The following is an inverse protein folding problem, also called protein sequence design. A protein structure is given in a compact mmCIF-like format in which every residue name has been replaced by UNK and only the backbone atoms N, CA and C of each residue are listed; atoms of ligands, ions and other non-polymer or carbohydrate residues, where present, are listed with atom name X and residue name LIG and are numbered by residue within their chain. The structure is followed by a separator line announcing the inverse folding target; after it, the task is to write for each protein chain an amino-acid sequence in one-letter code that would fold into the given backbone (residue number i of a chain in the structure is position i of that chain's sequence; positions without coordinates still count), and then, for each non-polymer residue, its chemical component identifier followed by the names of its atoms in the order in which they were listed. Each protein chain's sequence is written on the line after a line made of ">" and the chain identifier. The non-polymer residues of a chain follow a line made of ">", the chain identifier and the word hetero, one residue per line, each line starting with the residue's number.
data_IF_496461942214
#
_entry.id   IF_496461942214
#
_cell.length_a   1.000
_cell.length_b   1.000
_cell.length_c   1.000
_cell.angle_alpha   90.00
_cell.angle_beta   90.00
_cell.angle_gamma   90.00
#
_symmetry.space_group_name_H-M   'P 1'
#
loop_
_entity.id
_entity.type
_entity.pdbx_description
1 polymer ?
#
# COMPACT_ATOMS: atom_id res chain seq x y z
N UNK A 1 -20.01 10.09 -2.71
CA UNK A 1 -18.54 9.32 -1.67
C UNK A 1 -19.39 8.32 -1.11
N UNK A 2 -18.65 7.00 -1.54
CA UNK A 2 -19.07 5.76 -0.75
C UNK A 2 -18.17 5.67 0.11
N UNK A 3 -18.63 5.81 1.45
CA UNK A 3 -17.77 5.42 2.94
C UNK A 3 -17.64 4.33 3.16
N UNK A 4 -18.86 3.24 2.56
CA UNK A 4 -18.35 1.49 2.97
C UNK A 4 -17.11 1.02 2.93
N UNK A 5 -16.50 1.02 3.92
CA UNK A 5 -15.50 -0.15 4.12
C UNK A 5 -15.99 -1.63 3.91
N UNK A 6 -15.82 -2.32 2.84
CA UNK A 6 -15.88 -3.60 2.52
C UNK A 6 -14.89 -4.28 3.57
N UNK A 7 -15.47 -5.44 3.72
CA UNK A 7 -14.80 -6.38 4.45
C UNK A 7 -13.45 -6.88 3.88
N UNK A 8 -11.90 -6.98 4.11
CA UNK A 8 -11.21 -7.80 3.88
C UNK A 8 -11.34 -8.81 2.48
N UNK A 9 -12.12 -10.01 3.17
CA UNK A 9 -12.19 -11.02 2.54
C UNK A 9 -13.06 -10.97 1.37
N UNK A 10 -13.89 -9.89 1.26
CA UNK A 10 -14.72 -10.01 -0.20
C UNK A 10 -13.81 -9.09 -1.43
N UNK A 11 -12.81 -8.18 -0.61
CA UNK A 11 -11.72 -7.24 -1.53
C UNK A 11 -10.54 -8.00 -1.80
N UNK A 12 -10.21 -9.46 -1.28
CA UNK A 12 -9.59 -9.84 -1.31
C UNK A 12 -9.52 -10.64 -2.98
N UNK A 13 -10.92 -11.29 -3.13
CA UNK A 13 -10.95 -11.59 -4.24
C UNK A 13 -11.68 -11.01 -5.44
N UNK A 14 -11.57 -9.71 -5.14
CA UNK A 14 -11.98 -9.04 -6.11
C UNK A 14 -10.65 -8.39 -6.87
N UNK A 15 -10.58 -8.54 -8.05
CA UNK A 15 -9.60 -7.98 -9.35
C UNK A 15 -8.24 -8.71 -9.05
N UNK A 16 -8.65 -9.72 -8.84
CA UNK A 16 -7.23 -11.00 -8.50
C UNK A 16 -5.91 -11.12 -9.77
N UNK A 17 -6.53 -10.77 -10.92
CA UNK A 17 -5.65 -11.12 -11.84
C UNK A 17 -5.14 -9.28 -11.92
N UNK A 18 -5.67 -7.98 -11.74
CA UNK A 18 -5.26 -6.89 -11.78
C UNK A 18 -4.15 -6.71 -10.43
N UNK A 19 -4.54 -7.04 -9.50
CA UNK A 19 -3.41 -7.36 -8.20
C UNK A 19 -1.91 -8.00 -8.70
N UNK A 20 -2.09 -8.99 -9.47
CA UNK A 20 -1.15 -9.60 -10.08
C UNK A 20 -0.21 -9.01 -10.66
N UNK A 21 -0.42 -8.24 -11.43
CA UNK A 21 0.13 -7.18 -12.62
C UNK A 21 0.41 -6.59 -11.65
N UNK A 22 0.17 -5.66 -10.85
CA UNK A 22 0.04 -4.35 -10.45
C UNK A 22 1.51 -5.01 -9.36
N UNK A 23 1.11 -6.24 -8.50
CA UNK A 23 2.55 -6.14 -7.91
C UNK A 23 3.67 -7.18 -8.51
N UNK A 24 3.50 -7.58 -10.15
CA UNK A 24 5.00 -8.12 -10.94
C UNK A 24 5.38 -6.85 -11.41
N UNK A 25 4.69 -5.66 -11.66
CA UNK A 25 5.19 -3.91 -11.67
C UNK A 25 6.11 -3.31 -10.47
N UNK A 26 5.18 -3.87 -9.64
CA UNK A 26 5.68 -2.81 -8.52
C UNK A 26 7.14 -3.83 -8.11
N UNK A 27 7.49 -5.05 -7.98
CA UNK A 27 8.11 -5.73 -8.00
C UNK A 27 9.95 -5.38 -7.97
N UNK A 28 9.27 -4.77 -9.58
CA UNK A 28 10.76 -3.66 -10.23
C UNK A 28 11.84 -2.83 -9.52
N UNK A 29 10.55 -2.19 -8.28
CA UNK A 29 11.40 -1.57 -7.10
C UNK A 29 11.81 -2.15 -6.28
N UNK A 30 11.62 -3.77 -5.87
CA UNK A 30 12.48 -4.50 -4.86
C UNK A 30 14.11 -5.12 -5.24
N UNK A 31 14.59 -4.71 -4.45
CA UNK A 31 16.13 -4.99 -4.22
C UNK A 31 16.63 -5.70 -3.16
N UNK A 32 17.66 -6.76 -3.24
CA UNK A 32 18.28 -7.21 -1.69
C UNK A 32 18.30 -6.32 -0.91
N UNK A 33 18.25 -6.36 0.46
CA UNK A 33 19.08 -5.75 1.54
C UNK A 33 18.54 -4.86 2.07
N UNK A 34 16.95 -4.60 1.53
CA UNK A 34 16.23 -3.72 1.49
C UNK A 34 15.13 -3.30 3.08
N UNK A 35 14.99 -2.53 3.74
CA UNK A 35 13.78 -2.19 4.38
C UNK A 35 12.56 -1.63 3.59
N UNK A 36 11.30 -1.84 4.14
CA UNK A 36 10.70 -2.14 3.19
C UNK A 36 8.98 -2.59 4.28
N UNK A 37 7.85 -0.94 4.59
CA UNK A 37 6.90 -0.79 4.89
C UNK A 37 6.09 -1.30 3.58
N UNK A 38 4.86 -2.21 4.05
CA UNK A 38 3.70 -2.80 3.13
C UNK A 38 2.84 -2.77 4.07
N UNK A 39 1.66 -1.85 3.78
CA UNK A 39 0.09 -1.79 4.00
C UNK A 39 -0.55 -2.91 4.02
N UNK A 40 -2.03 -3.36 4.94
CA UNK A 40 -2.85 -4.28 4.98
C UNK A 40 -3.62 -4.31 3.92
N UNK A 41 -3.20 -4.01 2.82
CA UNK A 41 -4.60 -4.02 1.70
C UNK A 41 -4.17 -5.65 0.98
N UNK A 42 -5.12 -5.85 0.32
CA UNK A 42 -5.35 -6.77 -0.26
C UNK A 42 -4.23 -6.93 -1.96
N UNK A 43 -3.99 -5.74 -2.30
CA UNK A 43 -3.16 -5.13 -3.54
C UNK A 43 -1.45 -5.42 -3.21
N UNK A 44 -1.33 -4.89 -2.03
CA UNK A 44 -0.07 -5.42 -1.45
C UNK A 44 0.70 -6.39 -1.37
N UNK A 45 -0.58 -7.15 -0.69
CA UNK A 45 -0.18 -8.75 0.11
C UNK A 45 -0.12 -9.47 -0.88
N UNK A 46 -0.18 -9.26 -2.83
CA UNK A 46 0.07 -9.79 -3.84
C UNK A 46 1.47 -9.92 -4.10
N UNK A 47 2.79 -8.73 -3.48
CA UNK A 47 3.81 -8.94 -3.31
C UNK A 47 4.34 -10.10 -2.81
N UNK A 48 3.68 -10.57 -1.65
CA UNK A 48 4.47 -11.40 -1.19
C UNK A 48 5.46 -12.85 -1.49
N UNK A 49 5.01 -13.08 -2.60
CA UNK A 49 5.55 -14.13 -4.08
C UNK A 49 7.15 -13.59 -4.23
N UNK A 50 7.19 -12.12 -4.63
CA UNK A 50 8.28 -11.77 -5.16
C UNK A 50 9.44 -10.98 -3.98
N UNK A 51 9.05 -10.78 -2.86
CA UNK A 51 9.45 -10.65 -1.68
C UNK A 51 10.03 -11.77 -1.09
N UNK A 52 9.77 -12.93 -1.30
CA UNK A 52 10.01 -14.86 -0.78
C UNK A 52 11.78 -14.64 -2.26
N UNK A 53 11.51 -14.22 -2.92
CA UNK A 53 12.60 -14.24 -3.95
C UNK A 53 14.15 -13.71 -3.87
N UNK A 54 13.88 -12.52 -2.70
CA UNK A 54 15.08 -11.81 -2.82
C UNK A 54 15.94 -12.36 -1.28
N UNK A 55 17.10 -11.57 -1.00
CA UNK A 55 17.55 -11.84 0.10
C UNK A 55 17.82 -10.74 1.28
N UNK A 56 17.70 -11.04 2.43
CA UNK A 56 18.04 -9.75 3.68
C UNK A 56 17.01 -9.00 3.81
N UNK A 57 15.81 -9.19 3.43
CA UNK A 57 15.21 -7.91 3.71
C UNK A 57 14.46 -7.85 5.15
N UNK A 58 14.07 -6.88 5.26
CA UNK A 58 13.49 -6.54 6.60
C UNK A 58 12.50 -5.66 6.60
N UNK A 59 11.14 -6.37 6.90
CA UNK A 59 9.98 -5.92 6.24
C UNK A 59 8.76 -5.18 7.46
N UNK A 60 8.43 -4.30 7.82
CA UNK A 60 7.54 -3.90 8.59
C UNK A 60 6.10 -3.78 7.89
N UNK A 61 5.00 -4.20 8.90
CA UNK A 61 3.59 -4.06 8.16
C UNK A 61 2.66 -4.18 9.08
N UNK A 62 1.73 -3.52 9.08
CA UNK A 62 0.80 -3.60 9.79
C UNK A 62 -0.75 -4.52 9.52
N UNK A 63 -0.39 -5.51 8.62
CA UNK A 63 -1.50 -6.18 7.33
C UNK A 63 -1.42 -7.75 8.08
N UNK A 64 -2.35 -8.31 8.64
CA UNK A 64 -2.67 -9.17 9.60
C UNK A 64 -1.96 -11.06 8.25
N UNK A 65 -2.70 -10.51 6.83
CA UNK A 65 -2.72 -11.43 6.02
C UNK A 65 -1.03 -11.32 5.63
N UNK A 66 -0.72 -9.97 4.89
CA UNK A 66 0.99 -9.54 4.96
C UNK A 66 1.56 -10.77 5.81
N UNK A 67 1.46 -10.56 6.76
CA UNK A 67 2.53 -11.00 7.97
C UNK A 67 2.55 -12.25 8.00
N UNK A 68 1.00 -12.91 8.01
CA UNK A 68 1.03 -14.03 8.08
C UNK A 68 1.61 -15.11 6.49
N UNK A 69 1.50 -14.33 5.54
CA UNK A 69 2.52 -14.77 4.27
C UNK A 69 4.01 -14.93 4.30
N UNK A 70 4.62 -13.51 4.77
CA UNK A 70 5.96 -13.31 4.88
C UNK A 70 6.64 -14.26 6.31
N UNK A 71 6.18 -14.54 7.15
CA UNK A 71 6.44 -15.65 7.83
C UNK A 71 7.01 -17.01 7.10
N UNK A 72 6.59 -17.53 6.51
CA UNK A 72 7.04 -18.48 5.46
C UNK A 72 8.22 -18.26 5.29
N UNK A 73 9.10 -17.26 4.78
CA UNK A 73 10.24 -17.10 4.29
C UNK A 73 11.27 -16.65 5.40
N UNK A 74 12.47 -17.09 5.33
CA UNK A 74 13.59 -17.21 5.75
C UNK A 74 14.52 -16.60 5.78
N UNK A 75 14.58 -15.38 4.54
CA UNK A 75 15.21 -14.68 3.98
C UNK A 75 14.56 -13.08 4.30
N UNK A 76 13.67 -12.94 5.33
CA UNK A 76 12.88 -11.86 5.74
C UNK A 76 12.75 -11.46 7.14
N UNK A 77 13.18 -10.42 7.86
CA UNK A 77 12.72 -10.37 8.83
C UNK A 77 11.74 -9.31 8.79
N UNK A 78 10.52 -10.24 10.12
CA UNK A 78 9.62 -9.39 9.97
C UNK A 78 8.61 -8.73 11.11
N UNK A 79 8.62 -7.35 11.10
CA UNK A 79 7.95 -6.82 12.11
C UNK A 79 6.89 -6.34 12.07
N UNK A 80 5.90 -6.74 13.49
CA UNK A 80 4.45 -6.27 12.85
C UNK A 80 4.00 -5.50 13.77
N UNK A 81 3.11 -4.49 13.41
CA UNK A 81 2.82 -3.10 14.05
C UNK A 81 1.55 -3.80 14.91
N UNK A 82 1.57 -3.84 15.95
CA UNK A 82 0.59 -4.20 17.08
C UNK A 82 -0.47 -2.38 16.89
N UNK A 83 -1.69 -3.16 16.95
CA UNK A 83 -2.34 -2.16 17.82
C UNK A 83 -4.35 -2.60 17.76
N UNK A 84 -4.98 -1.55 17.23
CA UNK A 84 -6.93 -2.42 17.28
C UNK A 84 -6.97 -3.33 16.09
N UNK A 85 -7.20 -4.35 16.23
CA UNK A 85 -7.67 -5.21 14.84
C UNK A 85 -9.81 -4.65 15.32
N UNK A 86 -10.37 -4.24 14.00
CA UNK A 86 -11.22 -4.04 13.99
C UNK A 86 -12.11 -5.65 13.28
N UNK A 87 -13.50 -5.34 14.24
CA UNK A 87 -14.22 -6.68 13.45
C UNK A 87 -14.02 -6.51 11.71
N UNK A 88 -13.92 -7.74 11.55
CA UNK A 88 -13.90 -7.86 10.09
C UNK A 88 -12.48 -7.04 9.26
N UNK A 89 -11.70 -6.34 9.83
CA UNK A 89 -10.50 -6.07 9.08
C UNK A 89 -9.27 -6.65 8.75
N UNK A 90 -8.25 -6.24 8.24
CA UNK A 90 -7.14 -7.15 8.37
C UNK A 90 -5.72 -6.23 8.90
N UNK A 91 -6.38 -5.29 9.56
CA UNK A 91 -5.40 -4.60 9.49
C UNK A 91 -5.44 -3.94 11.30
N UNK A 92 -4.23 -4.00 11.76
CA UNK A 92 -3.84 -3.59 13.39
C UNK A 92 -3.57 -1.64 13.34
N UNK A 93 -3.96 -0.88 13.62
CA UNK A 93 -4.34 0.07 13.94
C UNK A 93 -4.16 1.24 15.12
N UNK A 94 -4.47 2.16 15.03
CA UNK A 94 -4.11 3.17 16.26
C UNK A 94 -2.91 3.94 16.92
N UNK A 95 -3.33 4.42 17.77
CA UNK A 95 -2.02 5.15 18.54
C UNK A 95 -0.95 4.21 18.28
N UNK A 96 -0.93 2.61 19.34
CA UNK A 96 0.37 1.92 18.99
C UNK A 96 0.76 1.70 17.67
N UNK A 97 0.25 1.23 16.88
CA UNK A 97 0.70 0.98 15.43
C UNK A 97 1.27 2.31 14.91
N UNK A 98 0.38 3.90 15.05
CA UNK A 98 1.35 4.53 14.42
C UNK A 98 3.01 4.85 15.31
N UNK A 99 2.37 5.02 16.37
CA UNK A 99 3.60 4.87 17.19
C UNK A 99 5.31 4.25 17.12
N UNK A 100 4.29 2.33 16.74
CA UNK A 100 5.11 1.62 16.56
C UNK A 100 6.09 2.17 15.02
N UNK A 101 5.36 2.35 14.00
CA UNK A 101 5.80 2.48 12.82
C UNK A 101 7.56 3.62 12.85
N UNK A 102 6.67 4.87 13.60
CA UNK A 102 7.79 6.01 14.15
C UNK A 102 9.41 5.44 14.47
N UNK A 103 9.88 4.09 14.62
CA UNK A 103 10.83 4.08 15.32
C UNK A 103 11.76 3.27 14.26
N UNK A 104 11.15 3.40 12.73
CA UNK A 104 11.82 2.70 11.49
C UNK A 104 11.72 4.15 10.81
N UNK A 105 12.94 3.51 9.66
CA UNK A 105 12.80 4.05 8.39
C UNK A 105 12.89 3.53 7.19
N UNK A 106 12.35 3.43 6.33
CA UNK A 106 12.30 2.39 4.79
C UNK A 106 12.74 2.92 3.71
N UNK A 107 13.49 2.47 3.27
CA UNK A 107 13.96 2.58 1.54
C UNK A 107 12.96 2.33 1.01
N UNK A 108 11.94 1.98 1.16
CA UNK A 108 10.33 1.75 0.37
C UNK A 108 9.38 1.70 0.45
N UNK A 109 7.95 2.09 0.67
CA UNK A 109 6.82 1.81 1.16
C UNK A 109 6.04 1.73 0.23
N UNK A 110 5.45 0.15 0.35
CA UNK A 110 4.15 0.01 -0.90
C UNK A 110 2.82 0.21 0.39
N UNK A 111 2.17 0.63 -0.49
CA UNK A 111 0.56 1.13 -0.03
C UNK A 111 -0.65 1.12 -0.94
N UNK A 112 -1.90 1.06 -0.93
CA UNK A 112 -2.59 1.23 -1.65
C UNK A 112 -3.85 2.33 -1.29
N UNK A 113 -4.62 2.55 -1.93
CA UNK A 113 -5.63 3.37 -1.38
C UNK A 113 -7.13 2.98 -1.90
N UNK A 114 -8.46 4.16 -1.13
CA UNK A 114 -9.53 3.34 -1.70
C UNK A 114 -9.96 3.81 -2.87
N UNK A 115 -9.70 5.21 -3.52
CA UNK A 115 -9.87 5.87 -4.61
C UNK A 115 -8.40 7.06 -4.50
N UNK A 116 -8.92 7.19 -6.10
CA UNK A 116 -7.50 8.90 -6.50
C UNK A 116 -8.60 9.16 -7.40
N UNK A 117 -8.62 10.45 -7.36
CA UNK A 117 -8.57 11.22 -8.34
C UNK A 117 -7.23 12.04 -8.80
N UNK A 118 -7.55 13.43 -9.74
CA UNK A 118 -6.58 14.82 -10.45
C UNK A 118 -5.76 15.34 -8.92
N UNK A 119 -6.83 14.96 -7.83
CA UNK A 119 -6.18 15.95 -6.65
C UNK A 119 -5.74 15.16 -5.89
N UNK A 120 -5.76 14.13 -5.10
CA UNK A 120 -5.46 13.32 -4.33
C UNK A 120 -5.58 11.71 -4.16
N UNK A 121 -4.84 10.77 -3.25
CA UNK A 121 -5.12 9.45 -3.21
C UNK A 121 -5.93 9.58 -1.79
N UNK A 122 -7.01 8.66 -2.05
CA UNK A 122 -8.16 8.77 -0.40
C UNK A 122 -8.31 7.32 0.09
N UNK A 123 -8.57 7.56 1.45
CA UNK A 123 -9.27 6.69 2.13
C UNK A 123 -10.40 6.52 2.48
N UNK A 124 -11.11 5.63 3.04
CA UNK A 124 -12.65 5.50 3.66
C UNK A 124 -12.73 5.46 4.86
N UNK A 125 -11.52 5.19 6.00
CA UNK A 125 -10.93 5.37 7.35
C UNK A 125 -10.01 5.90 8.01
N UNK A 126 -10.35 6.64 8.53
CA UNK A 126 -8.85 7.53 9.11
C UNK A 126 -7.71 7.22 9.27
N UNK A 127 -7.94 6.37 10.24
CA UNK A 127 -7.09 5.49 11.18
C UNK A 127 -6.06 4.76 9.78
N UNK A 128 -6.44 4.26 8.77
CA UNK A 128 -5.96 4.30 7.65
C UNK A 128 -4.80 5.06 7.02
N UNK A 129 -5.66 5.70 6.94
CA UNK A 129 -5.04 7.36 6.28
C UNK A 129 -4.41 7.55 6.86
N UNK A 130 -4.34 7.65 8.21
CA UNK A 130 -3.26 8.63 8.96
C UNK A 130 -2.07 7.27 9.35
N UNK A 131 -2.07 6.11 9.47
CA UNK A 131 -1.12 5.05 9.83
C UNK A 131 0.21 5.01 8.05
N UNK A 132 -0.59 5.40 6.90
CA UNK A 132 -0.04 5.67 5.68
C UNK A 132 0.63 6.24 5.32
N UNK A 133 0.29 7.75 6.01
CA UNK A 133 0.92 8.84 6.03
C UNK A 133 2.16 8.74 6.79
N UNK A 134 2.16 8.01 8.00
CA UNK A 134 3.14 7.77 8.78
C UNK A 134 4.32 6.81 7.61
N UNK A 135 3.85 5.74 7.69
CA UNK A 135 4.45 5.34 5.82
C UNK A 135 5.04 6.42 5.46
N UNK A 136 4.69 7.02 4.57
CA UNK A 136 4.99 7.64 3.55
C UNK A 136 6.02 8.97 4.17
N UNK A 137 5.90 9.18 5.21
CA UNK A 137 6.63 10.06 6.49
C UNK A 137 8.25 9.52 6.92
N UNK A 138 7.83 8.17 7.13
CA UNK A 138 9.40 7.18 7.73
C UNK A 138 10.10 6.53 6.13
N UNK A 139 9.33 7.03 5.19
CA UNK A 139 10.17 6.01 3.66
C UNK A 139 11.16 7.19 2.53
N UNK A 140 12.40 6.82 2.26
CA UNK A 140 12.80 7.37 1.21
C UNK A 140 11.94 7.54 -0.24
N UNK A 141 11.18 6.09 -0.30
CA UNK A 141 10.52 5.91 -1.47
C UNK A 141 9.20 5.48 -1.08
N UNK A 142 7.81 5.94 -1.76
CA UNK A 142 6.41 6.33 -1.89
C UNK A 142 5.85 5.32 -2.70
N UNK A 143 5.25 4.26 -2.72
CA UNK A 143 4.82 3.58 -4.16
C UNK A 143 3.30 3.21 -3.47
N UNK A 144 2.72 3.88 -4.58
CA UNK A 144 0.72 3.86 -4.29
C UNK A 144 0.24 2.76 -5.46
N UNK A 145 -0.05 1.52 -5.14
CA UNK A 145 -0.49 0.41 -5.92
C UNK A 145 -1.76 0.37 -5.95
N UNK A 146 -2.62 0.65 -6.81
CA UNK A 146 -4.05 0.96 -6.88
C UNK A 146 -4.47 0.36 -8.62
N UNK A 147 -5.61 -0.28 -8.29
CA UNK A 147 -6.18 -1.33 -9.64
C UNK A 147 -6.87 -0.10 -10.17
N UNK A 148 -7.20 -0.25 -11.59
CA UNK A 148 -8.22 0.96 -11.82
C UNK A 148 -9.39 1.32 -11.82
N UNK A 149 -10.02 0.20 -10.86
CA UNK A 149 -11.09 0.51 -10.11
C UNK A 149 -11.16 1.44 -8.99
N UNK A 150 -10.12 2.11 -9.09
CA UNK A 150 -9.98 3.11 -8.00
C UNK A 150 -9.98 4.26 -8.11
N UNK A 151 -9.69 4.88 -9.85
CA UNK A 151 -9.43 5.86 -10.47
C UNK A 151 -11.02 6.91 -10.66
N UNK A 152 -10.87 7.98 -10.38
CA UNK A 152 -12.17 8.74 -10.68
C UNK A 152 -13.07 8.73 -9.53
N UNK A 153 -12.38 8.07 -8.27
CA UNK A 153 -13.05 8.03 -7.03
C UNK A 153 -12.12 9.03 -5.55
N UNK A 154 -13.46 9.46 -5.04
CA UNK A 154 -13.11 10.43 -3.98
C UNK A 154 -13.64 9.54 -2.79
N UNK A 155 -12.77 9.57 -1.70
CA UNK A 155 -13.56 9.04 -0.24
C UNK A 155 -13.13 9.99 0.86
N UNK A 156 -13.97 9.72 1.73
CA UNK A 156 -13.91 10.85 3.04
C UNK A 156 -12.54 11.47 3.62
N UNK A 157 -11.30 10.45 3.80
CA UNK A 157 -9.93 10.79 4.42
C UNK A 157 -9.26 11.18 3.17
N UNK A 158 -8.75 12.18 3.20
CA UNK A 158 -7.41 12.29 2.25
C UNK A 158 -6.08 11.66 2.84
N UNK A 159 -5.55 10.62 2.13
CA UNK A 159 -4.27 10.32 2.50
C UNK A 159 -3.28 10.99 2.28
N UNK A 160 -2.74 11.22 0.71
CA UNK A 160 -1.81 11.79 0.29
C UNK A 160 -2.07 12.81 -1.25
N UNK A 161 -1.01 13.54 -1.11
CA UNK A 161 -1.18 14.46 -2.75
C UNK A 161 -0.18 14.28 -3.47
N UNK A 162 0.24 13.76 -4.77
CA UNK A 162 0.72 13.42 -5.38
C UNK A 162 2.16 13.82 -5.17
N UNK A 163 2.77 14.38 -4.98
CA UNK A 163 4.17 15.58 -4.59
C UNK A 163 4.68 14.40 -3.47
N UNK A 164 4.08 13.58 -3.05
CA UNK A 164 4.45 12.36 -1.58
C UNK A 164 4.71 11.24 -2.01
N UNK A 165 4.46 10.86 -3.42
CA UNK A 165 4.09 9.75 -3.61
C UNK A 165 5.31 9.34 -5.36
N UNK A 166 6.21 8.57 -5.43
CA UNK A 166 6.73 8.44 -6.31
C UNK A 166 6.77 7.72 -7.46
N UNK A 167 5.78 7.22 -7.10
CA UNK A 167 5.33 6.52 -8.31
C UNK A 167 3.39 5.39 -8.17
N UNK A 168 2.52 5.79 -8.99
CA UNK A 168 1.63 5.09 -8.91
C UNK A 168 1.77 3.82 -9.90
N UNK A 169 1.36 2.31 -9.06
CA UNK A 169 1.24 1.39 -10.14
C UNK A 169 -0.06 1.01 -10.59
N UNK A 170 -0.73 0.76 -11.10
CA UNK A 170 -1.28 0.54 -12.28
C UNK A 170 -1.74 -1.07 -12.83
N UNK A 171 -3.26 -1.72 -13.30
CA UNK A 171 -2.86 -3.03 -14.20
C UNK A 171 -3.22 -2.35 -15.06
N UNK A 172 -3.58 -1.01 -15.30
CA UNK A 172 -4.42 -0.21 -16.96
C UNK A 172 -4.25 1.32 -17.12
N UNK A 173 -3.58 1.90 -18.32
CA UNK A 173 -3.49 2.75 -19.04
C UNK A 173 -4.09 3.87 -18.26
N UNK A 174 -4.32 4.84 -17.10
CA UNK A 174 -5.49 5.90 -16.87
C UNK A 174 -5.88 7.06 -18.01
N UNK A 175 -7.04 7.39 -17.92
CA UNK A 175 -7.30 8.34 -18.93
C UNK A 175 -5.92 9.53 -19.18
N UNK A 176 -6.48 9.99 -19.96
CA UNK A 176 -5.56 10.88 -20.17
C UNK A 176 -5.53 12.12 -19.72
N UNK A 177 -6.71 12.68 -19.13
CA UNK A 177 -6.56 13.64 -17.98
C UNK A 177 -6.14 13.70 -16.77
N UNK A 178 -5.88 12.06 -16.79
CA UNK A 178 -5.50 12.20 -15.34
C UNK A 178 -4.06 11.86 -14.93
N UNK A 179 -3.51 11.24 -16.58
CA UNK A 179 -2.11 10.70 -16.88
C UNK A 179 -1.62 12.58 -16.78
N UNK A 180 -2.14 13.60 -17.83
CA UNK A 180 -1.49 14.80 -18.05
C UNK A 180 -1.31 15.61 -17.04
N UNK A 181 -2.37 15.48 -15.97
CA UNK A 181 -2.27 15.94 -14.59
C UNK A 181 -1.62 15.51 -13.18
N UNK A 182 -1.71 13.90 -13.11
CA UNK A 182 -0.72 12.99 -12.43
C UNK A 182 0.40 12.87 -12.50
N UNK A 183 0.97 13.15 -13.88
CA UNK A 183 2.10 12.16 -14.50
C UNK A 183 3.02 13.55 -14.38
N UNK A 184 3.11 14.62 -14.44
CA UNK A 184 3.45 16.11 -13.87
C UNK A 184 4.32 16.06 -12.49
N UNK A 185 3.51 15.19 -11.53
CA UNK A 185 3.85 15.03 -10.47
C UNK A 185 4.17 13.93 -9.54
N UNK A 186 4.08 12.85 -10.08
CA UNK A 186 4.81 11.25 -9.80
C UNK A 186 4.49 10.41 -11.05
N UNK A 187 5.63 9.38 -11.26
CA UNK A 187 5.59 8.58 -12.04
C UNK A 187 4.04 7.62 -11.93
N UNK A 188 3.33 7.20 -13.50
CA UNK A 188 2.71 6.33 -13.29
C UNK A 188 2.95 5.24 -14.31
N UNK A 189 3.39 4.13 -13.46
CA UNK A 189 3.29 2.70 -14.45
C UNK A 189 2.47 1.34 -14.27
N UNK A 190 1.95 1.29 -15.87
CA UNK A 190 0.99 0.27 -15.72
C UNK A 190 1.26 -1.17 -16.55
#
# INVERSE_FOLDING_TARGET
>A
TNNIEYAYDSRSHEETQGKKQIAETASTFLTDNQSIFIDSSSTCAALAPHLGTLQNLRVITNGIEIARRLNNYENITLFFCGGHIGYGTNSALGDFATSFINNFHADICFMSCRGLDRFAAYEANHSQALFKQHMIANSDTAILMADHSKFNTSHYFKLSNYNAIDCIVTNQAPVDSFQDTVGAQCEILW
#
